data_IF_969868797252
#
_entry.id   IF_969868797252
#
_cell.length_a   1.000
_cell.length_b   1.000
_cell.length_c   1.000
_cell.angle_alpha   90.00
_cell.angle_beta   90.00
_cell.angle_gamma   90.00
#
_symmetry.space_group_name_H-M   'P 1'
#
loop_
_entity.id
_entity.type
_entity.pdbx_description
1 polymer ?
#
# COMPACT_ATOMS: atom_id res chain seq x y z
N UNK A 1 -10.94 0.47 16.39
CA UNK A 1 -10.22 0.41 17.62
C UNK A 1 -9.99 2.35 18.08
N UNK A 2 -10.49 3.06 17.31
CA UNK A 2 -10.93 4.67 17.47
C UNK A 2 -9.71 5.29 17.42
N UNK A 3 -8.80 4.97 17.00
CA UNK A 3 -7.20 5.79 16.84
C UNK A 3 -7.39 7.16 16.16
N UNK A 4 -6.71 8.16 16.01
CA UNK A 4 -6.98 9.19 14.96
C UNK A 4 -5.55 8.66 14.00
N UNK A 5 -5.64 8.94 13.17
CA UNK A 5 -5.28 9.05 11.48
C UNK A 5 -3.17 9.02 12.03
N UNK A 6 -2.77 9.89 12.83
CA UNK A 6 -1.86 9.79 12.72
C UNK A 6 -0.70 8.66 14.27
N UNK A 7 -1.38 7.97 14.49
CA UNK A 7 -1.48 6.67 15.64
C UNK A 7 -0.67 5.59 15.17
N UNK A 8 0.59 5.29 15.08
CA UNK A 8 0.91 4.12 14.06
C UNK A 8 0.41 2.72 14.40
N UNK A 9 0.36 1.81 13.54
CA UNK A 9 0.31 0.39 14.21
C UNK A 9 1.22 -0.39 12.87
N UNK A 10 1.14 -1.62 13.00
CA UNK A 10 1.95 -2.57 12.25
C UNK A 10 1.45 -2.96 11.11
N UNK A 11 2.40 -2.42 10.21
CA UNK A 11 2.32 -3.30 8.36
C UNK A 11 2.56 -4.23 8.40
N UNK A 12 1.94 -5.36 8.17
CA UNK A 12 2.15 -6.82 7.71
C UNK A 12 2.30 -7.65 6.14
N UNK A 13 3.41 -7.57 5.81
CA UNK A 13 3.50 -7.95 4.49
C UNK A 13 3.28 -9.47 3.97
N UNK A 14 2.00 -9.96 4.11
CA UNK A 14 1.86 -11.72 3.73
C UNK A 14 1.36 -12.00 5.07
N UNK A 15 2.55 -12.15 5.56
CA UNK A 15 2.56 -12.79 6.80
C UNK A 15 3.03 -14.00 6.80
N UNK A 16 2.60 -15.47 7.79
CA UNK A 16 2.28 -14.86 8.93
C UNK A 16 2.16 -14.01 9.88
N UNK A 17 1.59 -13.92 10.99
CA UNK A 17 3.02 -13.12 11.87
C UNK A 17 1.82 -13.54 13.50
N UNK A 18 2.70 -13.31 14.53
CA UNK A 18 2.04 -13.84 15.44
C UNK A 18 2.45 -12.90 16.71
N UNK A 19 1.58 -12.53 17.64
CA UNK A 19 1.91 -11.19 18.69
C UNK A 19 1.16 -11.77 19.96
N UNK A 20 2.16 -11.81 20.70
CA UNK A 20 1.90 -11.94 22.30
C UNK A 20 1.31 -10.56 22.85
N UNK A 21 -0.02 -10.95 23.83
CA UNK A 21 -0.14 -9.44 24.99
C UNK A 21 0.49 -10.13 25.99
N UNK A 22 1.43 -8.65 26.69
CA UNK A 22 1.88 -9.30 27.75
C UNK A 22 1.47 -7.93 28.67
N UNK A 23 0.75 -7.97 29.22
CA UNK A 23 -0.15 -6.73 30.33
C UNK A 23 -1.19 -6.77 29.58
N UNK A 24 -1.64 -5.71 29.73
CA UNK A 24 -3.26 -5.63 29.36
C UNK A 24 -4.50 -5.43 30.03
N UNK A 25 -5.81 -5.25 29.66
CA UNK A 25 -6.28 -5.94 28.27
C UNK A 25 -6.05 -4.57 27.12
N UNK A 26 -5.97 -5.16 26.27
CA UNK A 26 -5.70 -4.22 25.19
C UNK A 26 -6.96 -4.33 24.17
N UNK A 27 -7.16 -3.47 23.20
CA UNK A 27 -8.54 -3.69 21.95
C UNK A 27 -7.77 -3.28 20.74
N UNK A 28 -7.78 -4.68 19.92
CA UNK A 28 -7.26 -4.63 18.49
C UNK A 28 -7.97 -4.66 17.48
N UNK A 29 -7.56 -4.70 16.18
CA UNK A 29 -8.13 -4.82 14.74
C UNK A 29 -7.01 -4.91 14.11
N UNK A 30 -7.53 -6.07 13.02
CA UNK A 30 -6.27 -6.14 11.75
C UNK A 30 -7.80 -5.82 10.25
N UNK A 31 -7.04 -4.84 9.85
CA UNK A 31 -7.49 -4.95 8.79
C UNK A 31 -6.84 -4.73 7.18
N UNK A 32 -7.01 -4.56 6.32
CA UNK A 32 -6.36 -4.72 5.09
C UNK A 32 -6.35 -5.86 4.18
N UNK A 33 -5.58 -6.83 4.00
CA UNK A 33 -5.66 -8.22 3.70
C UNK A 33 -6.29 -8.92 3.76
N UNK A 34 -7.53 -9.58 3.45
CA UNK A 34 -8.27 -10.57 3.40
C UNK A 34 -7.31 -11.77 4.16
N UNK A 35 -6.93 -11.96 5.49
CA UNK A 35 -6.20 -12.87 6.27
C UNK A 35 -6.77 -13.22 7.33
N UNK A 36 -7.41 -14.60 7.62
CA UNK A 36 -7.59 -15.19 9.07
C UNK A 36 -6.79 -15.12 10.48
N UNK A 37 -7.42 -14.34 11.38
CA UNK A 37 -7.09 -13.86 12.45
C UNK A 37 -8.14 -15.36 13.27
N UNK A 38 -6.78 -15.83 14.39
CA UNK A 38 -6.82 -16.27 15.78
C UNK A 38 -6.65 -16.22 16.49
N UNK A 39 -7.21 -15.84 18.34
CA UNK A 39 -6.96 -15.51 19.35
C UNK A 39 -7.07 -16.74 20.16
N UNK A 40 -5.95 -17.56 20.33
CA UNK A 40 -5.67 -18.50 20.97
C UNK A 40 -6.45 -19.90 20.72
N UNK A 41 -6.59 -20.08 19.42
CA UNK A 41 -7.48 -21.44 18.90
C UNK A 41 -8.87 -20.87 18.50
N UNK A 42 -9.60 -19.42 18.61
CA UNK A 42 -10.79 -18.93 18.35
C UNK A 42 -10.99 -18.04 17.26
N UNK A 43 -11.51 -18.21 16.39
CA UNK A 43 -11.20 -17.69 14.81
C UNK A 43 -12.09 -16.16 15.24
N UNK A 44 -11.52 -14.93 15.13
CA UNK A 44 -11.86 -13.27 14.92
C UNK A 44 -12.09 -13.13 13.76
N UNK A 45 -13.06 -12.15 13.55
CA UNK A 45 -13.24 -11.57 12.35
C UNK A 45 -12.33 -10.34 12.29
N UNK A 46 -11.93 -10.02 10.83
CA UNK A 46 -11.21 -9.04 10.02
C UNK A 46 -11.91 -8.30 10.34
N UNK A 47 -11.63 -6.37 9.97
CA UNK A 47 -12.33 -5.22 10.12
C UNK A 47 -12.73 -5.13 11.67
N UNK A 48 -12.84 -5.96 12.60
CA UNK A 48 -13.49 -6.00 13.68
C UNK A 48 -12.67 -5.49 14.72
N UNK A 49 -13.22 -4.78 16.20
CA UNK A 49 -12.18 -4.77 17.51
C UNK A 49 -12.58 -5.68 17.91
N UNK A 50 -11.59 -6.74 18.59
CA UNK A 50 -11.45 -7.56 19.53
C UNK A 50 -10.71 -7.01 21.19
N UNK A 51 -10.84 -7.38 22.06
CA UNK A 51 -10.31 -7.36 23.50
C UNK A 51 -9.51 -8.26 23.07
N UNK A 52 -7.86 -8.22 24.13
CA UNK A 52 -7.01 -8.98 23.74
C UNK A 52 -6.29 -8.87 25.32
N UNK A 53 -6.23 -10.07 26.15
CA UNK A 53 -5.92 -10.12 27.36
C UNK A 53 -4.41 -10.59 27.52
N UNK A 54 -3.54 -10.15 29.35
CA UNK A 54 -2.46 -10.87 29.25
C UNK A 54 -2.37 -12.43 28.67
N UNK A 55 -1.08 -12.77 27.70
CA UNK A 55 -0.72 -14.06 28.12
C UNK A 55 -1.15 -14.40 26.55
N UNK A 56 -2.57 -13.70 26.04
CA UNK A 56 -2.78 -14.74 25.13
C UNK A 56 -2.02 -13.79 23.72
N UNK A 57 -2.48 -14.69 22.59
CA UNK A 57 -1.75 -14.77 21.16
C UNK A 57 -2.54 -14.53 20.43
N UNK A 58 -2.67 -13.52 19.70
CA UNK A 58 -3.21 -13.34 17.98
C UNK A 58 -2.33 -13.66 16.91
N UNK A 59 -3.10 -14.49 16.06
CA UNK A 59 -2.32 -15.29 14.99
C UNK A 59 -3.25 -14.71 13.78
N UNK A 60 -2.30 -14.09 13.12
CA UNK A 60 -2.97 -13.27 11.60
C UNK A 60 -2.12 -14.67 10.49
N UNK A 61 -2.79 -14.95 9.54
CA UNK A 61 -2.31 -16.01 8.54
C UNK A 61 -2.10 -15.37 7.25
N UNK A 62 -0.89 -15.41 6.53
CA UNK A 62 -0.93 -15.45 5.35
C UNK A 62 -2.52 -14.85 4.66
N UNK A 63 -2.97 -13.83 3.99
CA UNK A 63 -4.27 -13.38 3.45
C UNK A 63 -4.62 -14.12 2.31
N UNK A 64 -5.50 -14.84 1.72
CA UNK A 64 -6.45 -15.27 1.02
C UNK A 64 -5.69 -14.89 -0.49
N UNK A 65 -5.92 -13.28 -0.30
CA UNK A 65 -6.11 -12.06 -1.27
C UNK A 65 -5.39 -11.09 -0.85
N UNK A 66 -4.82 -10.02 -1.60
CA UNK A 66 -4.35 -8.47 -0.97
C UNK A 66 -2.98 -9.18 -0.65
N UNK A 67 -2.11 -8.09 -0.03
CA UNK A 67 -0.81 -7.98 -0.27
C UNK A 67 -0.39 -7.45 1.63
N UNK A 68 -1.44 -6.51 1.59
CA UNK A 68 -0.33 -5.85 3.33
C UNK A 68 -2.26 -6.09 4.13
N UNK A 69 -1.79 -6.48 5.51
CA UNK A 69 -2.37 -6.47 6.65
C UNK A 69 -1.88 -5.74 7.71
N UNK A 70 -3.22 -4.49 8.04
CA UNK A 70 -2.57 -3.56 9.65
C UNK A 70 -3.22 -4.38 10.47
N UNK A 71 -2.06 -4.21 11.42
CA UNK A 71 -2.51 -4.86 13.18
C UNK A 71 -2.82 -3.48 13.75
N UNK A 72 -3.67 -2.47 13.75
CA UNK A 72 -3.75 -1.80 14.94
C UNK A 72 -4.64 -1.82 16.67
N UNK A 73 -4.08 -1.16 17.90
CA UNK A 73 -4.22 -1.10 19.02
C UNK A 73 -5.12 0.41 19.38
N UNK A 74 -5.48 -0.21 20.29
CA UNK A 74 -5.92 1.50 21.11
C UNK A 74 -5.02 2.23 22.13
N UNK A 75 -4.52 2.97 21.46
CA UNK A 75 -3.72 4.12 21.78
C UNK A 75 -1.93 4.25 20.81
N UNK A 76 -2.40 3.17 19.88
CA UNK A 76 -1.20 3.12 18.79
C UNK A 76 -0.23 2.43 19.61
N UNK A 77 0.81 2.07 18.41
CA UNK A 77 1.78 1.40 18.91
C UNK A 77 3.23 2.90 19.19
N UNK A 78 3.67 2.40 19.91
CA UNK A 78 5.06 3.69 20.36
C UNK A 78 6.63 3.56 19.97
N UNK A 79 6.43 4.33 18.98
CA UNK A 79 7.86 4.32 18.03
C UNK A 79 8.12 5.65 18.50
N UNK A 80 9.16 6.14 18.49
CA UNK A 80 10.36 7.07 18.08
C UNK A 80 9.82 7.85 17.13
N UNK A 81 8.94 8.98 16.33
CA UNK A 81 8.87 9.64 15.47
C UNK A 81 10.35 10.06 14.34
N UNK A 82 10.15 10.00 13.04
CA UNK A 82 11.20 10.84 12.04
C UNK A 82 10.68 11.79 11.50
N UNK A 83 10.88 12.98 11.61
CA UNK A 83 9.86 13.96 10.85
C UNK A 83 8.10 14.01 10.96
N UNK A 84 8.21 13.68 12.31
CA UNK A 84 6.21 13.57 13.04
C UNK A 84 5.74 12.38 12.26
N UNK A 85 6.59 11.21 11.86
CA UNK A 85 5.93 10.02 11.19
C UNK A 85 6.77 8.55 11.99
N UNK A 86 6.07 7.64 12.21
CA UNK A 86 6.27 6.39 12.76
C UNK A 86 6.14 5.47 11.70
N UNK A 87 5.99 6.25 10.35
CA UNK A 87 6.24 4.83 9.50
C UNK A 87 7.66 4.55 8.84
N UNK A 88 8.34 3.55 8.74
CA UNK A 88 9.24 3.61 8.26
C UNK A 88 9.75 3.48 6.84
N UNK A 89 10.83 3.76 6.32
CA UNK A 89 11.37 3.87 5.19
C UNK A 89 13.08 2.64 4.95
N UNK A 90 12.62 1.74 4.81
CA UNK A 90 14.47 0.85 5.16
C UNK A 90 14.91 1.19 4.33
N UNK A 91 14.76 1.92 3.19
CA UNK A 91 15.51 2.41 1.74
C UNK A 91 16.52 3.31 1.97
N UNK A 92 15.80 4.12 2.69
CA UNK A 92 16.47 5.48 3.01
C UNK A 92 17.07 5.03 4.75
N UNK A 93 17.01 4.24 5.85
CA UNK A 93 17.40 3.83 6.71
C UNK A 93 16.58 4.71 7.78
N UNK A 94 15.08 5.51 7.56
CA UNK A 94 14.77 6.33 8.33
C UNK A 94 13.45 5.45 9.25
N UNK A 95 12.89 5.76 10.39
CA UNK A 95 11.95 5.13 11.42
C UNK A 95 12.67 4.31 11.57
N UNK A 96 11.46 3.65 12.12
CA UNK A 96 11.87 2.21 13.16
C UNK A 96 12.39 0.98 12.00
N UNK A 97 13.09 0.25 12.38
CA UNK A 97 13.82 -0.92 11.73
C UNK A 97 12.33 -1.92 11.90
N UNK A 98 12.44 -2.53 10.54
CA UNK A 98 11.50 -3.90 10.78
C UNK A 98 11.50 -4.84 11.40
N UNK A 99 10.26 -4.99 12.21
CA UNK A 99 10.55 -6.11 13.08
C UNK A 99 10.71 -7.42 13.08
N UNK A 100 11.36 -7.93 14.14
CA UNK A 100 11.95 -9.36 13.94
C UNK A 100 11.30 -10.16 15.05
N UNK A 101 11.00 -11.73 14.70
CA UNK A 101 10.71 -12.36 15.45
C UNK A 101 11.59 -12.26 17.43
N UNK A 102 10.69 -12.51 18.25
CA UNK A 102 11.18 -12.09 19.75
C UNK A 102 11.47 -10.48 19.72
N UNK A 103 10.89 -9.46 18.95
CA UNK A 103 11.25 -8.08 19.13
C UNK A 103 9.58 -8.14 20.15
N UNK A 104 9.67 -6.62 20.94
CA UNK A 104 8.82 -5.98 21.81
C UNK A 104 8.56 -4.57 21.22
N UNK A 105 7.14 -4.76 20.90
CA UNK A 105 6.65 -3.39 20.66
C UNK A 105 5.58 -2.92 22.22
N UNK A 106 5.64 -1.62 22.52
CA UNK A 106 5.18 -0.94 23.32
C UNK A 106 3.83 -0.48 22.71
N UNK A 107 2.79 -0.60 23.77
CA UNK A 107 1.48 0.04 23.37
C UNK A 107 1.44 1.69 23.45
N UNK A 108 1.08 2.41 22.69
CA UNK A 108 1.57 3.85 23.15
C UNK A 108 0.02 4.37 23.90
N UNK A 109 -0.10 5.62 24.73
CA UNK A 109 -1.39 6.31 25.22
C UNK A 109 -1.87 7.31 24.16
N UNK A 110 -1.76 7.10 23.08
CA UNK A 110 -2.59 8.29 22.13
C UNK A 110 -4.04 8.30 22.22
N UNK A 111 -4.69 9.62 21.89
CA UNK A 111 -6.34 9.43 22.26
C UNK A 111 -7.22 8.44 22.06
N UNK A 112 -8.13 7.89 22.43
CA UNK A 112 -8.31 6.84 21.63
C UNK A 112 -10.16 7.83 21.22
N UNK A 113 -10.66 8.00 20.26
CA UNK A 113 -11.59 8.33 20.21
C UNK A 113 -12.99 6.77 20.51
N UNK A 114 -14.24 6.97 19.63
CA UNK A 114 -15.43 6.73 19.46
C UNK A 114 -14.46 5.15 18.95
N UNK A 115 -15.01 3.85 20.05
CA UNK A 115 -14.70 2.67 18.72
C UNK A 115 -15.77 2.52 17.96
N UNK A 116 -15.55 2.09 16.78
CA UNK A 116 -16.27 2.00 16.32
C UNK A 116 -17.41 0.90 15.95
N UNK A 117 -18.64 0.82 15.71
CA UNK A 117 -19.72 0.07 16.35
C UNK A 117 -19.76 -1.02 15.41
N UNK A 118 -19.20 0.15 13.81
CA UNK A 118 -19.29 -0.87 12.36
C UNK A 118 -18.19 -1.84 11.78
N UNK A 119 -17.95 -3.11 11.53
CA UNK A 119 -17.02 -3.40 10.71
C UNK A 119 -16.43 -2.68 9.70
N UNK A 120 -15.22 -3.07 9.70
CA UNK A 120 -14.56 -2.27 8.27
C UNK A 120 -14.36 -3.29 7.22
N UNK A 121 -15.21 -2.87 5.95
CA UNK A 121 -15.54 -3.90 4.94
C UNK A 121 -14.28 -4.32 4.43
N UNK A 122 -13.92 -5.66 4.62
CA UNK A 122 -12.63 -6.20 4.11
C UNK A 122 -12.99 -6.95 2.53
N UNK A 123 -12.58 -5.92 1.53
CA UNK A 123 -12.32 -5.98 0.11
C UNK A 123 -11.62 -7.79 -0.44
N UNK A 124 -11.93 -8.22 -0.97
CA UNK A 124 -11.22 -9.20 -1.38
C UNK A 124 -10.35 -8.65 -2.95
N UNK A 125 -8.84 -8.66 -2.55
CA UNK A 125 -8.00 -8.39 -3.90
C UNK A 125 -7.98 -8.77 -5.04
N UNK A 126 -8.99 -8.50 -6.38
CA UNK A 126 -9.07 -8.96 -7.68
C UNK A 126 -8.23 -8.93 -8.25
N UNK A 127 -8.04 -10.21 -8.84
CA UNK A 127 -7.08 -11.04 -9.74
C UNK A 127 -6.83 -10.15 -11.38
N UNK A 128 -7.35 -8.93 -11.91
CA UNK A 128 -7.65 -8.03 -12.35
C UNK A 128 -7.85 -6.75 -12.16
N UNK A 129 -7.47 -5.63 -12.19
CA UNK A 129 -7.47 -4.60 -11.89
C UNK A 129 -7.84 -3.72 -13.15
N UNK A 130 -8.64 -2.79 -13.08
CA UNK A 130 -8.76 -1.70 -13.98
C UNK A 130 -8.73 -0.49 -13.41
N UNK A 131 -7.35 0.30 -13.87
CA UNK A 131 -7.51 1.82 -13.06
C UNK A 131 -7.46 2.83 -14.08
N UNK A 132 -8.34 3.70 -13.41
CA UNK A 132 -9.14 4.56 -13.26
C UNK A 132 -8.23 5.60 -13.39
N UNK A 133 -7.90 6.69 -14.21
CA UNK A 133 -7.10 8.25 -14.19
C UNK A 133 -7.31 8.66 -15.67
N UNK A 134 -6.09 10.14 -15.29
CA UNK A 134 -6.39 11.00 -16.58
C UNK A 134 -4.83 11.04 -16.97
N UNK A 135 -5.10 11.28 -18.29
CA UNK A 135 -3.46 11.92 -18.75
C UNK A 135 -2.84 12.81 -18.51
N UNK A 136 -1.50 12.60 -18.26
CA UNK A 136 -0.39 13.47 -17.52
C UNK A 136 0.22 14.39 -18.45
N UNK A 137 1.24 15.17 -17.33
CA UNK A 137 1.49 16.59 -18.08
C UNK A 137 2.58 16.13 -19.05
N UNK A 138 3.03 14.97 -19.62
CA UNK A 138 3.74 13.93 -20.54
C UNK A 138 3.34 13.05 -21.09
N UNK A 139 2.04 13.21 -21.46
CA UNK A 139 1.50 12.16 -22.14
C UNK A 139 2.17 12.30 -24.04
N UNK A 140 2.41 13.47 -23.93
CA UNK A 140 3.24 14.25 -25.55
C UNK A 140 4.48 13.37 -25.51
N UNK A 141 4.78 13.42 -24.47
CA UNK A 141 5.90 12.20 -24.63
C UNK A 141 6.00 10.77 -25.37
N UNK A 142 4.63 10.75 -25.88
CA UNK A 142 4.51 9.15 -26.76
C UNK A 142 3.83 9.45 -27.66
N UNK A 143 4.32 8.65 -28.13
CA UNK A 143 3.53 8.40 -30.05
C UNK A 143 1.92 7.66 -29.83
N UNK A 144 1.03 8.16 -30.42
CA UNK A 144 -0.38 7.83 -29.77
C UNK A 144 -0.29 6.26 -29.96
N UNK A 145 0.32 5.60 -30.88
CA UNK A 145 0.53 4.17 -30.19
C UNK A 145 1.22 3.52 -28.97
N UNK A 146 2.02 4.55 -28.72
CA UNK A 146 2.54 4.55 -26.99
C UNK A 146 0.93 4.56 -26.00
N UNK A 147 0.74 5.80 -26.42
CA UNK A 147 -0.48 6.11 -25.52
C UNK A 147 -1.69 4.93 -25.28
N UNK A 148 -2.46 4.18 -26.63
CA UNK A 148 -2.87 3.11 -27.26
C UNK A 148 -2.68 1.62 -26.34
N UNK A 149 -1.46 1.60 -26.58
CA UNK A 149 -0.47 0.42 -25.95
C UNK A 149 -0.41 0.71 -24.84
N UNK A 150 -0.69 1.64 -23.78
CA UNK A 150 -0.84 2.29 -22.57
C UNK A 150 -1.78 1.15 -21.58
N UNK A 151 -2.86 1.71 -22.62
CA UNK A 151 -4.70 1.00 -22.13
C UNK A 151 -4.93 -0.16 -23.10
N UNK A 152 -4.51 -0.99 -23.89
CA UNK A 152 -4.71 -1.95 -24.59
C UNK A 152 -4.16 -2.90 -24.20
N UNK A 153 -2.71 -3.05 -22.98
CA UNK A 153 -1.65 -4.18 -22.19
C UNK A 153 -2.35 -4.44 -21.81
N UNK A 154 -2.71 -5.60 -21.38
CA UNK A 154 -2.71 -6.08 -19.84
C UNK A 154 -1.56 -7.00 -19.49
N UNK A 155 -1.01 -5.75 -18.66
CA UNK A 155 -0.21 -5.43 -17.63
C UNK A 155 -0.05 -6.27 -16.48
N UNK A 156 1.15 -6.69 -16.01
CA UNK A 156 1.00 -7.67 -14.90
C UNK A 156 1.90 -6.90 -13.89
N UNK A 157 1.76 -7.02 -12.79
CA UNK A 157 2.72 -7.07 -11.27
C UNK A 157 3.42 -7.06 -11.44
N UNK A 158 5.18 -6.66 -11.22
CA UNK A 158 6.10 -7.31 -11.38
C UNK A 158 6.48 -7.86 -9.46
N UNK A 159 6.88 -8.73 -9.67
CA UNK A 159 8.01 -8.90 -7.90
C UNK A 159 8.70 -8.03 -7.39
N UNK A 160 9.20 -7.02 -8.02
CA UNK A 160 9.80 -5.95 -7.79
C UNK A 160 9.43 -4.69 -7.41
N UNK A 161 7.91 -5.03 -7.36
CA UNK A 161 6.82 -4.28 -6.70
C UNK A 161 7.26 -3.90 -5.22
N UNK A 162 7.06 -2.45 -4.40
CA UNK A 162 7.50 -1.91 -3.05
C UNK A 162 6.46 -0.76 -3.00
N UNK A 163 6.55 -0.22 -2.01
CA UNK A 163 5.55 0.86 -1.02
C UNK A 163 5.99 2.31 -2.31
N UNK A 164 7.23 2.30 -2.83
CA UNK A 164 7.54 3.30 -3.69
C UNK A 164 6.82 3.62 -5.02
N UNK A 165 6.74 1.92 -5.20
CA UNK A 165 5.98 1.84 -6.38
C UNK A 165 5.85 0.74 -6.79
N UNK A 166 4.50 0.20 -7.98
CA UNK A 166 4.16 -0.76 -8.34
C UNK A 166 5.06 -1.21 -9.92
N UNK A 167 5.91 -1.69 -9.89
CA UNK A 167 6.63 -2.19 -11.19
C UNK A 167 5.52 -2.92 -11.96
N UNK A 168 5.55 -2.69 -13.30
CA UNK A 168 4.39 -3.31 -14.20
C UNK A 168 5.38 -4.23 -15.27
N UNK A 169 4.89 -5.50 -15.97
CA UNK A 169 5.92 -6.10 -16.76
C UNK A 169 4.88 -6.28 -17.92
N UNK A 170 5.56 -6.22 -19.25
CA UNK A 170 4.92 -5.70 -20.42
C UNK A 170 5.75 -5.51 -21.62
N UNK A 171 5.42 -4.85 -22.58
CA UNK A 171 6.31 -4.53 -23.76
C UNK A 171 6.47 -2.94 -23.54
N UNK A 172 7.53 -2.52 -24.23
CA UNK A 172 7.69 -1.19 -24.03
C UNK A 172 6.79 0.00 -24.87
N UNK A 173 6.57 1.22 -24.21
CA UNK A 173 5.81 2.05 -24.63
C UNK A 173 6.60 3.11 -25.46
N UNK A 174 5.69 3.22 -27.14
CA UNK A 174 7.07 3.92 -27.95
C UNK A 174 6.92 5.58 -27.43
N UNK A 175 8.15 6.30 -27.61
CA UNK A 175 8.31 7.73 -26.97
C UNK A 175 8.47 8.20 -28.27
N UNK A 176 7.65 9.44 -27.91
CA UNK A 176 7.95 10.68 -29.01
C UNK A 176 8.61 11.25 -28.95
N UNK A 177 9.51 11.49 -27.96
CA UNK A 177 10.35 11.88 -27.11
C UNK A 177 11.61 11.58 -26.64
N UNK A 178 12.73 11.35 -27.42
CA UNK A 178 13.67 10.93 -26.61
C UNK A 178 14.56 11.89 -26.00
N UNK A 179 14.89 11.78 -24.90
CA UNK A 179 16.08 12.53 -23.84
C UNK A 179 15.59 12.07 -22.69
N UNK A 180 16.62 13.49 -21.98
CA UNK A 180 16.52 13.13 -20.52
C UNK A 180 15.44 14.40 -19.96
N UNK A 181 14.96 13.72 -19.16
CA UNK A 181 13.61 14.98 -18.78
C UNK A 181 14.52 15.58 -17.44
N UNK A 182 14.03 17.16 -17.45
CA UNK A 182 14.56 18.22 -15.65
C UNK A 182 13.73 17.38 -14.70
N UNK A 183 14.15 16.71 -13.75
CA UNK A 183 13.45 16.50 -12.74
C UNK A 183 12.14 17.47 -12.13
N UNK A 184 10.92 16.41 -12.13
CA UNK A 184 9.75 17.26 -12.32
C UNK A 184 8.91 16.70 -11.05
N UNK A 185 8.05 17.49 -10.04
CA UNK A 185 7.07 17.34 -9.21
C UNK A 185 6.30 15.70 -9.26
N UNK A 186 6.52 14.74 -8.65
CA UNK A 186 5.66 13.46 -8.67
C UNK A 186 4.71 13.39 -7.50
N UNK A 187 3.61 12.69 -8.07
CA UNK A 187 2.44 12.08 -6.89
C UNK A 187 2.69 10.85 -6.96
N UNK A 188 1.45 10.33 -5.77
CA UNK A 188 0.98 9.42 -6.03
C UNK A 188 0.37 9.05 -6.74
N UNK A 189 -0.02 8.02 -7.37
CA UNK A 189 -0.84 7.25 -8.48
C UNK A 189 -0.28 7.87 -9.60
N UNK A 190 1.04 8.38 -10.13
CA UNK A 190 1.79 8.78 -11.46
C UNK A 190 1.84 7.81 -11.63
N UNK A 191 1.71 7.63 -12.91
CA UNK A 191 1.87 6.42 -14.45
C UNK A 191 4.07 7.06 -15.22
N UNK A 192 4.52 6.84 -14.20
CA UNK A 192 6.19 7.01 -14.78
C UNK A 192 6.05 6.10 -15.44
N UNK A 193 7.17 6.61 -16.76
CA UNK A 193 7.70 5.67 -17.80
C UNK A 193 9.71 5.95 -17.94
N UNK A 194 9.72 5.03 -17.28
CA UNK A 194 11.45 4.78 -17.17
C UNK A 194 11.98 4.51 -18.52
N UNK A 195 13.52 5.04 -19.00
CA UNK A 195 14.22 4.44 -20.59
C UNK A 195 14.02 2.83 -20.44
N UNK A 196 13.50 2.00 -19.68
CA UNK A 196 12.72 0.94 -19.97
C UNK A 196 11.99 0.62 -21.01
N UNK A 197 11.19 1.64 -21.32
CA UNK A 197 10.15 1.98 -21.43
C UNK A 197 8.51 1.40 -20.89
N UNK A 198 8.81 1.11 -20.00
CA UNK A 198 7.64 -0.20 -19.05
C UNK A 198 7.09 0.69 -17.89
N UNK A 199 5.96 1.19 -17.83
CA UNK A 199 5.30 2.07 -17.12
C UNK A 199 5.38 1.05 -15.19
N UNK A 200 6.27 2.04 -14.31
CA UNK A 200 5.59 2.37 -13.07
C UNK A 200 4.72 3.28 -12.24
N UNK A 201 3.54 2.99 -11.66
CA UNK A 201 2.76 2.95 -10.50
C UNK A 201 3.07 3.79 -9.35
N UNK A 202 3.30 5.05 -9.14
CA UNK A 202 4.06 5.28 -8.21
C UNK A 202 2.97 5.10 -6.83
N UNK A 203 3.58 4.61 -5.68
CA UNK A 203 2.74 4.13 -4.09
C UNK A 203 2.87 5.48 -3.25
N UNK A 204 2.85 5.12 -2.06
CA UNK A 204 2.92 6.20 -0.91
C UNK A 204 3.81 6.26 -0.66
N UNK A 205 4.50 6.06 -1.05
CA UNK A 205 6.31 6.16 -0.58
C UNK A 205 6.95 6.60 -1.76
N UNK A 206 6.26 7.14 -2.82
CA UNK A 206 6.94 8.06 -4.04
C UNK A 206 8.30 8.91 -3.78
N UNK A 207 8.40 9.32 -4.46
CA UNK A 207 10.04 10.09 -4.40
C UNK A 207 9.12 11.91 -4.70
N UNK A 208 9.08 13.04 -4.12
CA UNK A 208 8.83 14.04 -4.21
C UNK A 208 9.10 14.54 -5.86
N UNK A 209 10.28 14.19 -6.50
CA UNK A 209 10.95 14.18 -8.11
C UNK A 209 10.74 13.24 -8.63
N UNK A 210 10.69 13.14 -9.61
CA UNK A 210 11.05 12.39 -10.91
C UNK A 210 11.72 12.91 -12.37
N UNK A 211 12.78 12.01 -12.61
CA UNK A 211 13.15 12.29 -14.19
C UNK A 211 12.96 11.43 -14.92
N UNK A 212 11.80 10.95 -15.08
CA UNK A 212 11.41 10.50 -16.20
C UNK A 212 9.79 10.47 -16.54
N UNK A 213 9.05 11.03 -17.87
CA UNK A 213 7.82 11.29 -18.08
C UNK A 213 6.89 10.54 -17.53
N UNK A 214 5.69 11.46 -16.88
CA UNK A 214 4.52 10.74 -16.01
C UNK A 214 3.46 10.75 -17.12
N UNK A 215 2.67 9.65 -17.82
CA UNK A 215 2.05 9.68 -18.70
C UNK A 215 0.83 9.41 -18.21
N UNK A 216 0.62 9.35 -17.11
CA UNK A 216 -1.03 9.84 -16.73
C UNK A 216 -1.05 9.81 -15.36
N UNK A 217 -1.73 9.81 -14.45
CA UNK A 217 -2.13 9.66 -12.94
C UNK A 217 -3.17 8.92 -12.82
N UNK A 218 -3.19 7.90 -11.91
CA UNK A 218 -4.33 6.82 -11.21
C UNK A 218 -5.04 7.41 -10.41
N UNK A 219 -6.66 7.14 -9.99
CA UNK A 219 -7.81 7.80 -9.16
C UNK A 219 -7.05 7.66 -8.08
N UNK A 220 -7.12 8.04 -6.91
CA UNK A 220 -6.61 7.41 -5.31
C UNK A 220 -7.14 6.56 -5.15
N UNK A 221 -8.33 5.97 -5.23
CA UNK A 221 -9.25 4.86 -4.84
C UNK A 221 -8.36 3.69 -5.60
N UNK A 222 -7.99 3.75 -6.76
CA UNK A 222 -7.95 2.66 -7.50
C UNK A 222 -5.93 2.34 -7.25
N UNK A 223 -5.56 3.39 -6.92
CA UNK A 223 -4.22 3.51 -6.35
C UNK A 223 -3.87 2.47 -5.02
N UNK A 224 -4.88 3.03 -3.90
CA UNK A 224 -5.26 1.84 -3.06
C UNK A 224 -4.85 0.55 -3.09
N UNK A 225 -6.22 0.22 -4.32
CA UNK A 225 -6.45 -1.27 -4.49
C UNK A 225 -5.04 -1.84 -5.17
N UNK A 226 -4.56 -1.21 -5.71
CA UNK A 226 -3.02 -1.26 -6.68
C UNK A 226 -2.10 -1.49 -5.54
N UNK A 227 -2.15 -0.79 -4.02
CA UNK A 227 -0.86 -1.32 -3.20
C UNK A 227 -1.44 -2.86 -2.75
N UNK A 228 -2.50 -3.30 -3.21
CA UNK A 228 -3.08 -4.69 -2.67
C UNK A 228 -2.64 -5.47 -3.54
N UNK A 229 -2.38 -4.99 -4.86
CA UNK A 229 -2.29 -6.51 -6.00
C UNK A 229 -0.64 -7.17 -5.73
N UNK A 230 -0.45 -7.94 -5.78
CA UNK A 230 0.76 -9.33 -5.86
C UNK A 230 0.96 -9.28 -7.03
N UNK A 231 2.33 -9.78 -7.11
CA UNK A 231 2.87 -10.11 -8.50
C UNK A 231 2.28 -11.16 -9.40
N UNK A 232 2.36 -11.01 -10.65
CA UNK A 232 1.38 -11.47 -11.52
C UNK A 232 -0.25 -11.37 -11.42
N UNK A 233 -0.68 -10.20 -10.78
CA UNK A 233 -2.53 -9.54 -11.35
C UNK A 233 -2.41 -8.69 -12.36
N UNK A 234 -3.02 -9.23 -12.47
CA UNK A 234 -3.59 -8.26 -13.89
C UNK A 234 -4.13 -7.24 -13.83
N UNK A 235 -3.02 -5.87 -14.71
CA UNK A 235 -3.64 -4.57 -14.63
C UNK A 235 -3.59 -3.70 -16.27
N UNK A 236 -4.77 -3.10 -16.03
CA UNK A 236 -5.52 -2.72 -16.97
C UNK A 236 -5.52 -0.98 -16.67
N UNK A 237 -5.16 -0.35 -18.00
CA UNK A 237 -5.49 1.53 -17.80
C UNK A 237 -6.54 2.08 -18.39
N UNK A 238 -7.70 2.67 -17.91
CA UNK A 238 -8.69 3.47 -18.56
C UNK A 238 -8.30 4.98 -18.17
N UNK A 239 -7.99 5.60 -19.51
CA UNK A 239 -7.32 7.00 -19.04
C UNK A 239 -8.29 7.86 -19.62
N UNK A 240 -9.07 8.97 -19.15
CA UNK A 240 -9.90 10.08 -19.52
C UNK A 240 -8.75 10.88 -19.82
N UNK A 241 -9.14 12.31 -20.79
CA UNK A 241 -9.04 13.56 -21.08
C UNK A 241 -8.77 13.88 -19.06
N UNK A 242 -7.93 15.09 -19.33
CA UNK A 242 -8.18 16.31 -18.47
C UNK A 242 -8.44 17.40 -18.75
N UNK A 243 -9.37 18.30 -18.27
CA UNK A 243 -9.50 19.75 -18.44
C UNK A 243 -9.07 20.09 -17.43
N UNK A 244 -7.88 20.71 -18.10
CA UNK A 244 -6.88 21.94 -17.79
C UNK A 244 -7.44 23.24 -18.27
#
# INVERSE_FOLDING_TARGET
VGNGAGLGCLEILLGPVRLRCVGGPVLVAVTGADAQIDLDGAPRPSGWGFLVTDGQTVSIAMPATGLRSYFSVTGGINASPTFASVSADPTRGMGPAPLKAGDRVSVGDGPAGLISTTPVDIQQAPTELVLHGVWGPRDDWFTDAGRRSLEQTPWRVAQASDRVGTRLEGPSLERAVTGELTSEPVMRGAIQVPTSGVPLVFGPDHPTTGGYPVIGVVDPEDADRLAQARAGVVVRFAMTAHDW
#
